data_IF_620219633376
#
_entry.id   IF_620219633376
#
_cell.length_a   1.000
_cell.length_b   1.000
_cell.length_c   1.000
_cell.angle_alpha   90.00
_cell.angle_beta   90.00
_cell.angle_gamma   90.00
#
_symmetry.space_group_name_H-M   'P 1'
#
loop_
_entity.id
_entity.type
_entity.pdbx_description
1 polymer ?
#
# COMPACT_ATOMS: atom_id res chain seq x y z
N UNK A 1 30.67 37.40 17.90
CA UNK A 1 29.84 37.74 16.67
C UNK A 1 30.51 39.35 15.37
N UNK A 2 31.39 38.59 14.66
CA UNK A 2 32.06 39.62 13.72
C UNK A 2 32.66 39.25 12.35
N UNK A 3 32.10 38.07 11.92
CA UNK A 3 32.75 37.69 10.89
C UNK A 3 31.10 37.13 10.09
N UNK A 4 30.03 37.63 10.16
CA UNK A 4 28.79 37.03 9.55
C UNK A 4 28.27 38.43 8.31
N UNK A 5 29.08 39.51 8.41
CA UNK A 5 28.75 40.66 7.94
C UNK A 5 28.95 40.74 6.61
N UNK A 6 30.61 40.08 6.24
CA UNK A 6 31.00 39.79 4.82
C UNK A 6 30.46 38.95 3.46
N UNK A 7 29.55 38.64 3.70
CA UNK A 7 28.88 37.08 2.94
C UNK A 7 27.95 39.13 1.96
N UNK A 8 27.98 38.69 0.56
CA UNK A 8 26.73 39.07 -0.41
C UNK A 8 25.76 38.59 -0.40
N UNK A 9 24.73 39.23 -0.11
CA UNK A 9 23.09 38.03 -0.22
C UNK A 9 23.15 37.92 -1.87
N UNK A 10 22.85 37.37 -2.47
CA UNK A 10 22.31 36.84 -3.49
C UNK A 10 21.00 37.47 -4.09
N UNK A 11 21.45 38.26 -4.80
CA UNK A 11 20.70 39.23 -5.69
C UNK A 11 19.78 38.23 -6.21
N UNK A 12 18.33 38.41 -6.98
CA UNK A 12 16.87 38.05 -7.27
C UNK A 12 17.60 37.53 -8.60
N UNK A 13 17.01 35.88 -9.11
CA UNK A 13 16.81 35.60 -10.08
C UNK A 13 16.51 36.52 -11.34
N UNK A 14 17.44 36.68 -12.49
CA UNK A 14 17.15 36.62 -14.10
C UNK A 14 18.35 36.87 -14.85
N UNK A 15 18.68 35.64 -15.27
CA UNK A 15 18.74 35.59 -17.19
C UNK A 15 18.81 34.59 -17.47
N UNK A 16 18.03 33.41 -18.07
CA UNK A 16 18.11 32.41 -18.97
C UNK A 16 19.23 32.97 -20.40
N UNK A 17 20.41 32.34 -20.26
CA UNK A 17 21.51 32.63 -21.45
C UNK A 17 22.20 31.72 -21.71
N UNK A 18 22.36 30.67 -20.82
CA UNK A 18 23.76 29.78 -20.67
C UNK A 18 23.32 28.22 -20.68
N UNK A 19 23.26 27.34 -22.29
CA UNK A 19 22.65 26.48 -22.42
C UNK A 19 23.65 25.39 -21.64
N UNK A 20 24.55 25.48 -21.11
CA UNK A 20 25.63 24.57 -20.43
C UNK A 20 25.96 24.88 -18.58
N UNK A 21 24.94 25.48 -18.13
CA UNK A 21 25.14 25.65 -16.40
C UNK A 21 24.66 24.65 -15.86
N UNK A 22 23.92 23.83 -16.02
CA UNK A 22 23.57 22.14 -15.38
C UNK A 22 24.75 21.32 -15.62
N UNK A 23 25.47 20.88 -16.43
CA UNK A 23 26.62 20.29 -17.17
C UNK A 23 27.72 20.80 -16.19
N UNK A 24 28.05 22.21 -15.80
CA UNK A 24 29.10 22.34 -15.29
C UNK A 24 28.83 22.23 -14.32
N UNK A 25 27.71 22.13 -13.39
CA UNK A 25 27.56 22.04 -11.96
C UNK A 25 27.14 20.58 -11.87
N UNK A 26 27.08 19.40 -13.18
CA UNK A 26 26.64 18.42 -12.50
C UNK A 26 28.56 17.97 -12.71
N UNK A 27 29.26 17.97 -13.58
CA UNK A 27 30.83 17.96 -13.74
C UNK A 27 31.43 18.29 -11.73
N UNK A 28 31.24 19.21 -11.61
CA UNK A 28 31.46 19.76 -10.28
C UNK A 28 31.15 18.65 -9.33
N UNK A 29 30.02 18.39 -9.41
CA UNK A 29 29.02 17.37 -8.55
C UNK A 29 29.90 16.02 -8.33
N UNK A 30 29.91 15.24 -9.65
CA UNK A 30 30.90 14.46 -9.89
C UNK A 30 31.78 14.15 -9.47
N UNK A 31 32.87 15.37 -9.50
CA UNK A 31 34.80 15.70 -9.00
C UNK A 31 34.40 15.58 -7.69
N UNK A 32 33.19 16.01 -7.18
CA UNK A 32 33.15 15.86 -5.64
C UNK A 32 33.14 14.85 -4.84
N UNK A 33 32.23 14.06 -5.29
CA UNK A 33 32.22 12.48 -4.77
C UNK A 33 33.06 11.84 -5.52
N UNK A 34 33.22 11.29 -6.35
CA UNK A 34 35.04 10.82 -6.48
C UNK A 34 35.59 11.21 -5.54
N UNK A 35 36.18 12.20 -5.21
CA UNK A 35 37.29 12.77 -4.22
C UNK A 35 37.21 12.45 -2.87
N UNK A 36 35.80 12.35 -2.42
CA UNK A 36 35.18 11.50 -1.08
C UNK A 36 34.99 10.32 -1.38
N UNK A 37 34.85 9.10 -2.42
CA UNK A 37 35.06 7.81 -2.32
C UNK A 37 36.37 7.41 -2.22
N UNK A 38 37.28 8.02 -2.55
CA UNK A 38 38.74 8.08 -3.14
C UNK A 38 39.34 8.38 -1.60
N UNK A 39 39.10 9.66 -0.70
CA UNK A 39 39.66 9.48 0.03
C UNK A 39 39.04 8.97 1.56
N UNK A 40 37.82 8.11 0.96
CA UNK A 40 37.26 6.80 2.38
C UNK A 40 37.92 5.87 1.84
N UNK A 41 38.56 5.34 0.92
CA UNK A 41 38.91 4.16 0.38
C UNK A 41 40.26 4.35 1.06
N UNK A 42 40.94 5.20 0.99
CA UNK A 42 42.31 5.38 1.82
C UNK A 42 42.54 5.28 3.25
N UNK A 43 41.59 5.43 3.59
CA UNK A 43 41.22 5.15 5.31
C UNK A 43 40.56 3.61 5.68
N UNK A 44 40.07 3.29 5.12
CA UNK A 44 39.62 1.88 4.87
C UNK A 44 41.27 0.52 4.54
N UNK A 45 42.10 1.48 4.12
CA UNK A 45 42.91 0.25 3.21
C UNK A 45 44.21 0.49 5.21
N UNK A 46 44.57 1.73 5.71
CA UNK A 46 45.11 1.71 6.68
C UNK A 46 44.82 1.20 7.86
N UNK A 47 43.88 0.72 8.39
CA UNK A 47 42.90 -0.20 9.44
C UNK A 47 43.39 -1.76 9.68
N UNK A 48 44.02 -2.16 8.15
CA UNK A 48 44.13 -3.84 8.24
C UNK A 48 45.50 -3.54 8.36
N UNK A 49 46.13 -3.59 9.72
CA UNK A 49 47.35 -4.37 10.74
C UNK A 49 47.32 -4.71 11.59
N UNK A 50 47.48 -5.48 11.74
CA UNK A 50 47.62 -6.46 13.28
C UNK A 50 46.71 -7.37 13.59
N UNK A 51 46.35 -8.64 13.20
CA UNK A 51 45.84 -9.62 13.38
C UNK A 51 46.77 -10.69 14.12
N UNK A 52 46.69 -10.60 15.37
CA UNK A 52 47.53 -11.45 16.19
C UNK A 52 46.64 -12.51 16.90
N UNK A 53 46.90 -13.88 16.46
CA UNK A 53 46.48 -15.34 16.95
C UNK A 53 46.37 -14.85 18.42
N UNK A 54 45.36 -14.85 19.67
CA UNK A 54 45.22 -15.43 20.41
C UNK A 54 44.25 -16.06 21.11
N UNK A 55 44.40 -17.44 20.85
CA UNK A 55 43.22 -18.28 21.43
C UNK A 55 43.65 -18.17 23.05
N UNK A 56 42.15 -17.66 23.87
CA UNK A 56 41.99 -18.45 25.10
C UNK A 56 40.81 -19.54 24.92
N UNK A 57 41.03 -20.35 26.20
CA UNK A 57 39.72 -21.03 26.12
C UNK A 57 38.55 -20.78 26.66
N UNK A 58 37.81 -21.47 26.69
CA UNK A 58 36.23 -21.47 27.37
C UNK A 58 35.54 -20.30 26.70
N UNK A 59 34.85 -20.67 26.04
CA UNK A 59 33.49 -19.42 25.82
C UNK A 59 32.02 -20.33 26.10
N UNK A 60 31.23 -19.92 26.29
CA UNK A 60 29.87 -20.76 26.61
C UNK A 60 29.42 -20.96 25.43
N UNK A 61 28.69 -21.97 25.15
CA UNK A 61 27.88 -22.17 23.29
C UNK A 61 26.77 -21.08 23.23
N UNK A 62 27.63 -20.79 21.77
CA UNK A 62 26.43 -19.03 21.45
C UNK A 62 25.18 -19.88 21.41
N UNK A 63 24.38 -18.67 22.10
CA UNK A 63 22.80 -18.65 21.76
C UNK A 63 22.38 -18.88 20.38
N UNK A 64 22.19 -19.76 20.13
CA UNK A 64 21.34 -19.86 18.67
C UNK A 64 21.21 -18.59 17.57
N UNK A 65 21.85 -18.18 17.40
CA UNK A 65 21.16 -17.09 15.76
C UNK A 65 20.08 -17.48 15.46
N UNK A 66 18.79 -17.47 15.82
CA UNK A 66 17.34 -18.04 15.13
C UNK A 66 17.66 -16.92 13.90
N UNK A 67 17.92 -17.35 12.61
CA UNK A 67 17.83 -17.15 11.86
C UNK A 67 16.18 -16.69 11.43
N UNK A 68 15.90 -15.48 10.88
CA UNK A 68 14.53 -14.80 10.53
C UNK A 68 13.92 -15.76 9.70
N UNK A 69 12.96 -16.46 10.71
CA UNK A 69 11.99 -17.38 9.48
C UNK A 69 10.94 -16.84 8.69
N UNK A 70 11.66 -16.70 7.79
CA UNK A 70 10.86 -16.16 6.43
C UNK A 70 10.01 -16.84 6.12
N UNK A 71 8.47 -15.80 6.73
CA UNK A 71 7.18 -16.36 6.47
C UNK A 71 6.38 -17.34 5.52
N UNK A 72 6.24 -18.33 5.00
CA UNK A 72 5.60 -18.95 4.13
C UNK A 72 4.59 -17.43 3.52
N UNK A 73 4.86 -17.89 2.19
CA UNK A 73 3.80 -17.28 0.96
C UNK A 73 2.30 -17.47 1.66
N UNK A 74 1.42 -16.48 1.64
CA UNK A 74 0.18 -16.96 1.39
C UNK A 74 -0.51 -17.61 0.84
N UNK A 75 -1.87 -18.23 1.52
CA UNK A 75 -2.11 -19.26 0.82
C UNK A 75 -3.69 -18.39 -0.18
N UNK A 76 -3.45 -18.34 -1.72
CA UNK A 76 -4.30 -17.38 -2.28
C UNK A 76 -5.33 -18.27 -3.01
N UNK A 77 -5.43 -19.77 -2.34
CA UNK A 77 -6.20 -20.44 -3.12
C UNK A 77 -7.73 -21.27 -2.32
N UNK A 78 -7.12 -21.06 -0.59
CA UNK A 78 -7.88 -21.97 0.34
C UNK A 78 -8.82 -20.59 0.80
N UNK A 79 -10.21 -20.48 1.00
CA UNK A 79 -10.59 -19.69 2.04
C UNK A 79 -9.98 -19.70 3.62
N UNK A 80 -10.01 -18.46 4.21
CA UNK A 80 -9.34 -18.28 5.40
C UNK A 80 -10.28 -18.09 6.18
N UNK A 81 -11.94 -18.03 5.77
CA UNK A 81 -12.69 -17.74 6.97
C UNK A 81 -14.09 -18.97 6.58
N UNK A 82 -15.17 -19.68 7.25
CA UNK A 82 -16.02 -20.41 6.93
C UNK A 82 -16.76 -19.36 5.94
N UNK A 83 -18.02 -19.56 5.42
CA UNK A 83 -18.97 -19.11 4.40
C UNK A 83 -20.19 -18.52 5.31
N UNK A 84 -20.51 -17.34 5.49
CA UNK A 84 -21.75 -17.18 6.42
C UNK A 84 -22.96 -17.88 5.56
N UNK A 85 -24.05 -18.17 6.36
CA UNK A 85 -25.28 -18.70 5.45
C UNK A 85 -25.66 -18.13 4.35
N UNK A 86 -26.05 -16.49 4.97
CA UNK A 86 -26.80 -15.56 4.18
C UNK A 86 -26.11 -14.15 4.18
N UNK A 87 -26.31 -13.69 2.60
CA UNK A 87 -25.74 -12.47 3.09
C UNK A 87 -26.64 -11.60 2.48
N UNK A 88 -27.46 -10.93 2.87
CA UNK A 88 -28.43 -9.93 2.52
C UNK A 88 -28.06 -8.78 2.28
N UNK A 89 -29.02 -7.90 1.17
CA UNK A 89 -28.69 -6.76 0.44
C UNK A 89 -28.70 -5.51 1.61
N UNK A 90 -27.56 -4.63 2.03
CA UNK A 90 -28.14 -3.32 3.18
C UNK A 90 -27.49 -4.23 4.46
N UNK A 91 -26.69 -5.06 4.44
CA UNK A 91 -26.26 -5.74 5.40
C UNK A 91 -24.28 -5.63 5.17
N UNK A 92 -23.73 -6.23 6.69
CA UNK A 92 -22.20 -6.01 6.39
C UNK A 92 -22.33 -7.51 7.61
N UNK A 93 -20.41 -7.57 7.41
CA UNK A 93 -19.53 -8.50 8.19
C UNK A 93 -18.27 -7.70 8.57
N UNK A 94 -17.67 -7.92 9.83
CA UNK A 94 -18.56 -7.93 10.57
C UNK A 94 -19.61 -7.16 10.94
N UNK A 95 -20.66 -7.26 11.63
CA UNK A 95 -22.08 -6.31 11.93
C UNK A 95 -21.05 -5.46 12.92
N UNK A 96 -21.99 -3.87 11.82
CA UNK A 96 -21.29 -2.79 12.45
C UNK A 96 -20.80 -1.61 12.01
N UNK A 97 -20.04 -0.66 12.34
CA UNK A 97 -19.30 0.47 10.93
C UNK A 97 -17.59 -0.36 10.94
N UNK A 98 -17.45 0.14 9.55
CA UNK A 98 -16.27 0.04 9.06
C UNK A 98 -15.31 0.12 9.51
N UNK A 99 -15.25 1.31 10.52
CA UNK A 99 -13.91 1.52 11.52
C UNK A 99 -13.72 0.44 12.48
N UNK A 100 -13.97 0.24 13.28
CA UNK A 100 -14.22 -1.27 13.93
C UNK A 100 -13.82 -2.44 13.64
N UNK A 101 -13.60 -2.15 11.97
CA UNK A 101 -13.22 -3.59 11.44
C UNK A 101 -11.54 -3.65 10.89
N UNK A 102 -11.87 -2.11 10.15
CA UNK A 102 -10.63 -2.07 8.91
C UNK A 102 -9.51 -0.67 9.49
N UNK A 103 -9.94 -0.07 10.68
CA UNK A 103 -9.18 0.93 11.50
C UNK A 103 -9.95 1.82 11.08
N UNK A 104 -9.44 3.37 11.47
CA UNK A 104 -9.95 4.58 10.48
C UNK A 104 -8.86 4.72 9.25
N UNK A 105 -9.31 5.50 8.91
CA UNK A 105 -8.32 6.54 8.03
C UNK A 105 -7.57 7.34 8.63
N UNK A 106 -6.65 7.69 7.79
CA UNK A 106 -5.10 8.25 8.44
C UNK A 106 -4.02 8.72 7.04
N UNK A 107 -4.58 9.54 6.69
CA UNK A 107 -3.76 10.51 5.32
C UNK A 107 -2.56 11.31 6.13
N UNK A 108 -2.48 11.40 7.29
CA UNK A 108 -1.18 12.11 7.83
C UNK A 108 -0.11 11.28 7.69
N UNK A 109 -0.23 9.71 7.73
CA UNK A 109 0.74 8.90 7.90
C UNK A 109 0.86 8.20 6.36
N UNK A 110 -0.36 8.04 5.78
CA UNK A 110 -0.13 7.76 4.01
C UNK A 110 0.43 8.34 3.42
N UNK A 111 1.68 7.08 2.47
CA UNK A 111 2.39 7.60 1.51
C UNK A 111 1.66 6.98 0.12
N UNK A 112 1.48 6.87 -0.60
CA UNK A 112 0.63 6.40 -1.99
C UNK A 112 1.96 5.77 -2.89
N UNK A 113 3.00 6.32 -2.62
CA UNK A 113 4.55 5.58 -3.48
C UNK A 113 4.63 4.56 -2.36
N UNK A 114 4.65 4.64 -1.09
CA UNK A 114 4.67 3.17 0.22
C UNK A 114 3.80 2.44 0.07
N UNK A 115 2.48 3.49 0.18
CA UNK A 115 1.19 1.89 0.62
C UNK A 115 0.55 1.46 -0.69
N UNK A 116 0.48 2.20 -1.48
CA UNK A 116 0.00 1.69 -3.07
C UNK A 116 1.01 0.26 -3.29
N UNK A 117 -0.15 -0.27 -4.10
CA UNK A 117 0.40 -1.01 -5.46
C UNK A 117 -0.36 -0.87 -6.28
N UNK A 118 -0.08 -1.77 -7.51
CA UNK A 118 -0.38 -1.88 -8.76
C UNK A 118 -0.82 -2.93 -8.95
N UNK A 119 -2.21 -3.27 -9.17
CA UNK A 119 -2.88 -4.74 -9.32
C UNK A 119 -3.13 -5.13 -10.41
N UNK A 120 -2.67 -6.23 -11.04
CA UNK A 120 -3.22 -6.43 -12.38
C UNK A 120 -3.09 -7.38 -12.78
N UNK A 121 -4.51 -8.14 -13.10
CA UNK A 121 -4.88 -9.79 -13.29
C UNK A 121 -5.61 -9.47 -14.52
N UNK A 122 -5.63 -10.60 -15.62
CA UNK A 122 -6.21 -10.36 -16.94
C UNK A 122 -7.64 -11.28 -16.84
N UNK A 123 -8.42 -11.91 -15.43
CA UNK A 123 -9.46 -12.48 -14.85
C UNK A 123 -10.22 -11.29 -14.31
N UNK A 124 -9.71 -9.99 -14.28
CA UNK A 124 -10.57 -8.74 -13.60
C UNK A 124 -10.53 -7.79 -14.32
N UNK A 125 -12.07 -7.44 -14.60
CA UNK A 125 -11.99 -6.05 -15.14
C UNK A 125 -12.07 -4.85 -14.71
N UNK A 126 -11.70 -3.57 -14.49
CA UNK A 126 -11.38 -2.28 -14.10
C UNK A 126 -12.44 -1.52 -14.79
N UNK A 127 -13.12 -0.28 -14.20
CA UNK A 127 -14.08 0.71 -14.45
C UNK A 127 -13.05 1.33 -15.13
N UNK A 128 -12.01 1.96 -14.59
CA UNK A 128 -11.17 2.90 -14.92
C UNK A 128 -10.55 2.46 -16.57
N UNK A 129 -10.38 1.44 -16.87
CA UNK A 129 -10.06 0.77 -18.09
C UNK A 129 -10.91 1.31 -19.32
N UNK A 130 -11.81 1.88 -19.13
CA UNK A 130 -13.29 1.83 -20.06
C UNK A 130 -13.84 3.48 -19.65
N UNK A 131 -12.94 4.00 -18.64
CA UNK A 131 -13.87 5.75 -18.25
C UNK A 131 -13.18 6.54 -20.09
N UNK A 132 -13.96 7.64 -19.63
CA UNK A 132 -13.15 8.94 -20.98
C UNK A 132 -11.97 9.33 -20.26
N UNK A 133 -11.68 9.77 -21.14
CA UNK A 133 -9.65 11.21 -21.51
C UNK A 133 -9.87 12.29 -20.48
N UNK A 134 -11.32 12.30 -19.96
CA UNK A 134 -10.98 13.73 -18.41
C UNK A 134 -11.34 12.73 -17.19
N UNK A 135 -11.07 11.54 -17.11
CA UNK A 135 -11.59 10.63 -15.81
C UNK A 135 -9.55 10.20 -15.31
N UNK A 136 -9.41 10.50 -13.85
CA UNK A 136 -8.30 10.56 -13.29
C UNK A 136 -7.73 8.97 -12.36
N UNK A 137 -9.02 8.67 -12.38
CA UNK A 137 -9.01 7.46 -11.33
C UNK A 137 -8.22 6.62 -11.91
N UNK A 138 -7.49 5.46 -11.27
CA UNK A 138 -6.97 4.10 -11.72
C UNK A 138 -7.29 3.38 -10.38
N UNK A 139 -8.01 2.02 -10.94
CA UNK A 139 -8.98 1.72 -9.96
C UNK A 139 -7.71 -0.05 -9.58
N UNK A 140 -6.42 0.10 -10.89
CA UNK A 140 -5.63 -0.75 -10.21
C UNK A 140 -4.53 -0.49 -8.89
N UNK A 141 -5.28 0.65 -8.32
CA UNK A 141 -4.20 1.17 -7.54
C UNK A 141 -4.84 1.11 -6.19
N UNK A 142 -4.30 -0.10 -5.36
CA UNK A 142 -4.92 -0.52 -4.00
C UNK A 142 -3.62 -0.02 -3.25
N UNK A 143 -4.44 -0.71 -1.94
CA UNK A 143 -3.18 -0.61 -0.36
C UNK A 143 -2.88 -2.19 -0.68
N UNK A 144 -1.36 -2.14 -0.53
CA UNK A 144 -0.62 -3.24 -0.34
C UNK A 144 -0.84 -4.48 0.56
N UNK A 145 -1.81 -4.06 1.37
CA UNK A 145 -2.91 -5.01 2.12
C UNK A 145 -4.08 -5.75 1.88
N UNK A 146 -4.66 -5.17 0.63
CA UNK A 146 -5.47 -5.56 0.16
C UNK A 146 -5.44 -6.67 -0.97
N UNK A 147 -3.64 -6.95 -1.58
CA UNK A 147 -3.81 -7.43 -2.76
C UNK A 147 -3.70 -9.13 -2.47
N UNK A 148 -3.54 -9.33 -0.86
CA UNK A 148 -3.46 -10.95 -0.97
C UNK A 148 -5.01 -11.18 -0.82
N UNK A 149 -5.90 -10.65 0.17
CA UNK A 149 -7.34 -11.22 -0.16
C UNK A 149 -8.11 -10.75 -1.38
N UNK A 150 -7.37 -9.61 -2.31
CA UNK A 150 -8.13 -9.90 -3.85
C UNK A 150 -7.74 -10.80 -4.63
N UNK A 151 -6.48 -11.02 -4.75
CA UNK A 151 -6.15 -12.18 -5.45
C UNK A 151 -6.35 -13.44 -5.16
N UNK A 152 -6.67 -14.25 -3.98
CA UNK A 152 -7.25 -14.81 -3.64
C UNK A 152 -8.97 -14.77 -3.50
N UNK A 153 -9.80 -13.21 -3.60
CA UNK A 153 -11.13 -13.51 -4.13
C UNK A 153 -11.15 -13.79 -5.36
N UNK A 154 -10.21 -13.54 -6.09
CA UNK A 154 -10.09 -13.61 -7.95
C UNK A 154 -9.97 -14.90 -7.70
N UNK A 155 -9.58 -15.70 -7.55
CA UNK A 155 -9.12 -17.54 -7.14
C UNK A 155 -10.51 -18.17 -7.09
N UNK A 156 -10.87 -17.86 -6.01
CA UNK A 156 -12.35 -18.74 -5.56
C UNK A 156 -13.51 -18.07 -6.58
N UNK A 157 -13.50 -16.56 -7.10
CA UNK A 157 -14.39 -16.46 -7.76
C UNK A 157 -14.74 -17.37 -8.92
N UNK A 158 -13.27 -17.40 -9.74
CA UNK A 158 -13.00 -18.68 -10.66
C UNK A 158 -13.42 -19.81 -10.71
N UNK A 159 -13.49 -20.60 -9.37
CA UNK A 159 -13.61 -21.86 -8.82
C UNK A 159 -14.98 -21.60 -9.25
N UNK A 160 -16.06 -20.71 -8.90
CA UNK A 160 -17.94 -20.27 -8.95
C UNK A 160 -18.20 -20.15 -10.13
N UNK A 161 -17.46 -20.15 -11.55
CA UNK A 161 -17.60 -19.45 -13.04
C UNK A 161 -17.89 -17.80 -12.90
N UNK A 162 -17.22 -17.40 -11.97
CA UNK A 162 -17.90 -16.02 -12.06
C UNK A 162 -16.39 -15.23 -12.40
N UNK A 163 -16.60 -13.82 -13.07
CA UNK A 163 -15.73 -12.79 -13.31
C UNK A 163 -15.92 -11.68 -12.52
N UNK A 164 -14.40 -11.16 -11.86
CA UNK A 164 -14.61 -10.21 -10.92
C UNK A 164 -15.15 -8.83 -11.53
N UNK A 165 -15.56 -8.02 -11.15
CA UNK A 165 -15.21 -6.28 -11.79
C UNK A 165 -15.00 -5.19 -10.44
N UNK A 166 -13.69 -4.62 -10.69
CA UNK A 166 -13.56 -3.46 -9.53
C UNK A 166 -14.21 -2.69 -10.16
N UNK A 167 -14.83 -1.48 -9.61
CA UNK A 167 -15.83 -0.67 -9.95
C UNK A 167 -14.91 0.95 -9.67
N UNK A 168 -14.43 0.28 -8.51
CA UNK A 168 -13.71 1.83 -7.72
C UNK A 168 -12.71 1.77 -6.55
N UNK A 169 -11.20 1.94 -6.37
CA UNK A 169 -10.48 1.47 -5.51
C UNK A 169 -9.67 2.30 -4.47
N UNK A 170 -8.84 3.40 -5.45
CA UNK A 170 -7.85 4.55 -5.19
C UNK A 170 -8.54 5.39 -5.47
N UNK A 171 -9.02 6.46 -4.59
CA UNK A 171 -8.88 8.00 -5.33
C UNK A 171 -8.49 8.59 -4.33
N UNK A 172 -7.46 9.58 -4.78
CA UNK A 172 -6.58 10.38 -3.79
C UNK A 172 -7.72 11.69 -3.25
N UNK A 173 -7.42 11.44 -1.65
CA UNK A 173 -8.00 12.74 -1.09
C UNK A 173 -8.42 13.97 -1.65
N UNK A 174 -7.92 14.71 -2.02
CA UNK A 174 -7.92 15.76 -3.06
C UNK A 174 -8.58 16.12 -4.23
N UNK A 175 -8.50 14.43 -4.83
CA UNK A 175 -10.01 14.35 -5.97
C UNK A 175 -11.04 13.94 -6.03
N UNK A 176 -10.97 13.64 -4.61
CA UNK A 176 -11.95 12.59 -4.19
C UNK A 176 -13.43 13.55 -4.02
N UNK A 177 -14.56 13.43 -4.72
CA UNK A 177 -16.05 13.91 -4.91
C UNK A 177 -16.91 12.84 -4.70
N UNK A 178 -16.88 11.60 -4.69
CA UNK A 178 -17.61 10.60 -4.51
C UNK A 178 -17.79 10.29 -3.26
N UNK A 179 -16.64 9.91 -2.61
CA UNK A 179 -17.02 9.58 -1.17
C UNK A 179 -16.57 10.15 -0.18
N UNK A 180 -17.53 10.13 1.03
CA UNK A 180 -16.82 10.60 1.89
C UNK A 180 -15.26 11.20 2.38
N UNK A 181 -15.22 12.17 2.94
CA UNK A 181 -13.86 12.82 3.47
C UNK A 181 -13.03 11.83 3.98
N UNK A 182 -13.53 10.52 4.31
CA UNK A 182 -12.64 9.78 5.45
C UNK A 182 -13.00 8.37 5.25
N UNK A 183 -13.18 7.92 4.06
CA UNK A 183 -13.52 7.22 3.15
C UNK A 183 -12.13 6.31 3.09
N UNK A 184 -12.08 4.59 3.63
CA UNK A 184 -10.96 3.99 3.00
C UNK A 184 -10.35 4.21 1.49
N UNK A 185 -11.11 3.91 0.79
CA UNK A 185 -11.02 4.25 -0.60
C UNK A 185 -9.71 5.82 -1.26
N UNK A 186 -9.90 6.41 -0.48
CA UNK A 186 -8.51 7.72 -0.49
C UNK A 186 -6.73 6.88 0.37
N UNK A 187 -6.96 6.00 0.99
CA UNK A 187 -6.39 5.29 0.90
C UNK A 187 -5.45 3.73 0.43
N UNK A 188 -6.66 3.34 -1.01
CA UNK A 188 -6.75 2.35 -1.56
C UNK A 188 -7.24 1.11 -0.65
N UNK A 189 -7.76 1.16 0.41
CA UNK A 189 -7.68 0.56 1.35
C UNK A 189 -9.54 0.00 1.67
N UNK A 190 -10.12 1.19 0.50
CA UNK A 190 -11.73 0.26 0.18
C UNK A 190 -11.29 -0.09 -1.24
N UNK A 191 -12.13 -1.06 -1.31
CA UNK A 191 -12.74 -1.41 -3.24
C UNK A 191 -14.14 -1.71 -3.37
N UNK A 192 -14.56 -1.18 -4.59
CA UNK A 192 -15.95 -1.97 -4.64
C UNK A 192 -16.24 -2.50 -5.41
N UNK A 193 -17.12 -3.46 -5.69
CA UNK A 193 -17.22 -4.85 -5.84
C UNK A 193 -18.30 -5.12 -6.98
N UNK A 194 -18.05 -5.38 -7.98
CA UNK A 194 -19.48 -6.38 -8.61
C UNK A 194 -18.86 -7.73 -9.07
N UNK A 195 -20.16 -8.60 -9.72
CA UNK A 195 -19.49 -9.76 -10.62
C UNK A 195 -20.44 -10.04 -12.18
N UNK A 196 -19.67 -10.82 -12.94
CA UNK A 196 -20.46 -11.59 -13.51
C UNK A 196 -20.57 -12.88 -13.50
N UNK A 197 -21.43 -13.98 -13.95
CA UNK A 197 -22.14 -15.46 -13.13
C UNK A 197 -22.14 -15.50 -11.97
N UNK A 198 -22.16 -15.07 -11.13
CA UNK A 198 -22.06 -15.20 -9.84
C UNK A 198 -22.95 -14.00 -8.83
N UNK A 199 -24.10 -14.16 -8.17
CA UNK A 199 -25.21 -13.22 -7.44
C UNK A 199 -23.94 -12.30 -6.57
N UNK A 200 -24.25 -11.52 -6.55
CA UNK A 200 -24.20 -10.34 -5.13
C UNK A 200 -23.96 -10.75 -4.02
N UNK A 201 -24.95 -11.45 -3.72
CA UNK A 201 -25.06 -12.04 -2.39
C UNK A 201 -23.73 -13.08 -2.45
N UNK A 202 -23.29 -13.89 -3.39
CA UNK A 202 -22.37 -15.34 -3.14
C UNK A 202 -21.24 -14.42 -3.59
N UNK A 203 -20.77 -13.50 -4.19
CA UNK A 203 -19.96 -12.64 -4.32
C UNK A 203 -19.43 -12.53 -2.82
N UNK A 204 -20.45 -11.50 -1.72
CA UNK A 204 -19.94 -11.21 -0.69
C UNK A 204 -19.85 -12.20 0.33
N UNK A 205 -20.06 -13.33 0.13
CA UNK A 205 -19.38 -14.78 1.20
C UNK A 205 -17.71 -14.92 0.48
N UNK A 206 -18.07 -14.88 -0.72
CA UNK A 206 -16.69 -15.10 -1.39
C UNK A 206 -15.50 -13.71 -0.88
N UNK A 207 -15.83 -12.62 -0.89
CA UNK A 207 -15.04 -11.76 -0.20
C UNK A 207 -15.27 -11.90 1.01
N UNK A 208 -15.96 -12.32 2.30
CA UNK A 208 -15.48 -12.89 3.37
C UNK A 208 -14.86 -13.86 4.08
N UNK A 209 -14.70 -14.89 2.81
CA UNK A 209 -13.85 -16.03 2.57
C UNK A 209 -12.77 -15.51 2.33
N UNK A 210 -12.61 -14.76 1.87
CA UNK A 210 -11.27 -14.15 0.90
C UNK A 210 -10.22 -13.63 1.72
N UNK A 211 -10.92 -12.96 3.16
CA UNK A 211 -10.25 -12.55 3.77
C UNK A 211 -10.34 -10.70 3.93
N UNK A 212 -11.23 -10.08 3.60
CA UNK A 212 -11.34 -8.82 3.71
C UNK A 212 -11.92 -8.40 5.40
N UNK A 213 -11.58 -7.51 5.74
CA UNK A 213 -11.60 -6.82 7.04
C UNK A 213 -13.04 -6.58 7.40
N UNK A 214 -13.77 -6.06 6.69
CA UNK A 214 -15.15 -5.52 6.48
C UNK A 214 -15.50 -5.88 5.23
N UNK A 215 -16.77 -6.02 4.97
CA UNK A 215 -17.62 -6.52 3.55
C UNK A 215 -19.09 -6.14 3.74
N UNK A 216 -19.60 -5.05 2.99
CA UNK A 216 -20.57 -4.36 3.21
C UNK A 216 -21.88 -4.79 1.82
N UNK A 217 -22.42 -5.51 1.66
CA UNK A 217 -23.44 -5.19 0.66
C UNK A 217 -24.35 -3.78 0.91
N UNK A 218 -23.70 -2.98 0.08
CA UNK A 218 -23.98 -1.69 -0.61
C UNK A 218 -25.31 -1.38 -1.19
N UNK A 219 -26.59 -0.65 -0.94
CA UNK A 219 -27.24 -0.36 -1.88
C UNK A 219 -27.63 0.78 -1.82
N UNK A 220 -26.77 2.21 -2.88
CA UNK A 220 -27.00 2.89 -2.61
C UNK A 220 -28.00 3.63 -3.11
N UNK A 221 -28.58 4.63 -2.94
CA UNK A 221 -29.56 5.50 -3.47
C UNK A 221 -29.33 5.95 -4.96
N UNK A 222 -28.35 6.36 -5.31
CA UNK A 222 -27.41 7.16 -6.58
C UNK A 222 -27.05 6.60 -7.36
N UNK A 223 -26.24 5.43 -6.92
CA UNK A 223 -25.28 4.62 -7.38
C UNK A 223 -25.80 3.50 -7.59
N UNK A 224 -25.47 2.32 -8.61
CA UNK A 224 -25.24 0.66 -8.70
C UNK A 224 -25.39 0.10 -7.88
N UNK A 225 -25.80 -0.49 -7.63
CA UNK A 225 -25.82 -1.63 -6.29
C UNK A 225 -24.24 -2.61 -6.18
N UNK A 226 -23.51 -2.39 -5.69
CA UNK A 226 -22.38 -2.95 -5.36
C UNK A 226 -21.74 -3.78 -3.74
N UNK A 227 -20.52 -4.26 -3.52
CA UNK A 227 -20.11 -4.47 -2.75
C UNK A 227 -18.78 -3.94 -2.00
N UNK A 228 -18.79 -2.76 -1.18
CA UNK A 228 -17.83 -2.56 -0.67
C UNK A 228 -17.06 -3.29 0.44
N UNK A 229 -15.81 -3.46 0.02
CA UNK A 229 -14.74 -4.36 0.57
C UNK A 229 -13.52 -3.34 1.17
N UNK A 230 -13.16 -3.54 2.58
CA UNK A 230 -12.17 -3.16 2.77
C UNK A 230 -11.12 -3.86 4.23
N UNK A 231 -10.35 -3.70 4.36
CA UNK A 231 -8.86 -4.12 4.84
C UNK A 231 -8.27 -2.82 6.07
N UNK A 232 -7.89 -3.61 6.79
CA UNK A 232 -6.58 -3.38 8.15
C UNK A 232 -5.52 -2.26 7.18
N UNK A 233 -4.79 -1.38 7.65
CA UNK A 233 -3.58 -1.49 7.50
C UNK A 233 -2.83 -2.31 7.13
N UNK A 234 -2.72 -3.20 8.54
CA UNK A 234 -1.75 -4.14 8.93
C UNK A 234 -2.63 -5.23 9.76
N UNK A 235 -2.09 -6.80 9.40
CA UNK A 235 -2.45 -7.54 10.49
C UNK A 235 -2.90 -7.17 11.78
N UNK A 236 -1.93 -6.37 12.60
CA UNK A 236 -1.90 -5.86 13.63
C UNK A 236 -2.22 -4.75 14.17
N UNK A 237 -2.50 -3.57 12.91
CA UNK A 237 -2.78 -2.54 12.97
C UNK A 237 -4.36 -1.95 14.34
N UNK A 238 -3.58 -1.29 15.56
CA UNK A 238 -4.68 -0.72 16.28
C UNK A 238 -6.25 -0.67 15.59
N UNK A 239 -7.02 -1.58 16.05
CA UNK A 239 -8.70 -0.76 16.36
C UNK A 239 -8.92 0.10 17.47
N UNK A 240 -9.51 1.00 16.66
CA UNK A 240 -10.90 1.69 17.88
C UNK A 240 -11.32 1.25 18.64
N UNK A 241 -11.53 1.75 20.22
CA UNK A 241 -12.32 0.57 20.76
C UNK A 241 -14.12 0.31 20.53
N UNK A 242 -14.75 -0.52 20.55
CA UNK A 242 -15.38 -0.83 20.24
C UNK A 242 -16.85 0.13 21.40
N UNK A 243 -17.89 0.63 21.01
CA UNK A 243 -18.98 1.49 21.91
C UNK A 243 -19.47 0.27 22.83
N UNK A 244 -19.49 0.38 23.97
CA UNK A 244 -20.20 -0.61 24.93
C UNK A 244 -21.73 -0.42 24.49
N UNK A 245 -22.55 -1.83 24.24
CA UNK A 245 -23.94 -1.81 23.77
C UNK A 245 -25.08 -1.18 24.76
#
# INVERSE_FOLDING_TARGET
MLFLNKIPKPETFQDFGEPNAFKIWMKWAMAAAVAVCAGGLLICACMEGCRKDNTPPDAPPAADVETPRKEPPPDLLSPVRDAPASFPPDSNLPRGKEIYASGPIDLETFDPKRDLVRFEDPRVWFESDHDGPGDDEDDHLIHRAMEVPLRRLVNLLEKKGGTLKVQDAFRHADKNRIHMARSLHCEGRAIDLTSEGVSLSDLAKLCWQAGFDFVLYEVPRSSGVHLHCSVKRAPDAPLPPRPAK
#
